data_IF_477699908998
#
_entry.id   IF_477699908998
#
_cell.length_a   1.000
_cell.length_b   1.000
_cell.length_c   1.000
_cell.angle_alpha   90.00
_cell.angle_beta   90.00
_cell.angle_gamma   90.00
#
_symmetry.space_group_name_H-M   'P 1'
#
loop_
_entity.id
_entity.type
_entity.pdbx_description
1 polymer ?
#
# COMPACT_ATOMS: atom_id res chain seq x y z
N UNK A 1 39.43 31.58 -6.52
CA UNK A 1 38.03 30.94 -6.11
C UNK A 1 37.99 30.58 -5.17
N UNK A 2 37.11 31.07 -3.64
CA UNK A 2 37.04 30.85 -2.59
C UNK A 2 36.41 29.30 -2.30
N UNK A 3 36.20 28.41 -1.19
CA UNK A 3 35.74 27.46 -0.63
C UNK A 3 34.61 27.24 -0.90
N UNK A 4 33.97 28.43 0.02
CA UNK A 4 32.36 29.02 -0.14
C UNK A 4 31.58 28.94 -1.74
N UNK A 5 32.23 29.53 -2.61
CA UNK A 5 32.07 29.70 -3.90
C UNK A 5 31.74 28.35 -4.33
N UNK A 6 33.10 27.71 -4.46
CA UNK A 6 33.04 26.24 -4.99
C UNK A 6 31.83 24.90 -4.21
N UNK A 7 31.46 25.38 -3.17
CA UNK A 7 30.48 24.66 -2.57
C UNK A 7 29.47 25.24 -2.88
N UNK A 8 28.82 26.53 -3.34
CA UNK A 8 27.86 26.89 -4.04
C UNK A 8 27.55 26.33 -5.47
N UNK A 9 28.49 26.56 -6.36
CA UNK A 9 28.44 26.42 -7.65
C UNK A 9 28.71 24.34 -7.81
N UNK A 10 29.07 23.85 -6.47
CA UNK A 10 28.55 22.46 -6.54
C UNK A 10 27.11 22.19 -6.44
N UNK A 11 26.33 23.09 -5.26
CA UNK A 11 24.98 22.42 -5.21
C UNK A 11 24.07 22.98 -6.32
N UNK A 12 24.36 24.03 -6.86
CA UNK A 12 23.94 24.85 -7.97
C UNK A 12 23.98 23.89 -9.46
N UNK A 13 24.48 23.14 -9.60
CA UNK A 13 25.09 22.44 -10.67
C UNK A 13 24.57 21.18 -10.45
N UNK A 14 24.24 20.69 -9.14
CA UNK A 14 23.63 19.48 -8.32
C UNK A 14 21.89 19.36 -9.26
N UNK A 15 21.89 18.56 -10.64
CA UNK A 15 20.86 18.09 -10.91
C UNK A 15 20.27 16.92 -10.71
N UNK A 16 18.71 16.91 -9.49
CA UNK A 16 18.41 15.30 -9.03
C UNK A 16 18.72 14.37 -10.08
N UNK A 17 19.02 13.10 -9.44
CA UNK A 17 19.45 12.01 -10.03
C UNK A 17 18.48 11.69 -11.09
N UNK A 18 18.26 11.38 -12.05
CA UNK A 18 17.61 11.22 -13.21
C UNK A 18 16.47 10.32 -12.74
N UNK A 19 16.64 8.98 -12.64
CA UNK A 19 15.36 8.25 -11.70
C UNK A 19 14.86 8.62 -10.54
N UNK A 20 14.82 9.69 -9.58
CA UNK A 20 14.23 9.91 -8.56
C UNK A 20 12.84 10.68 -9.18
N UNK A 21 12.51 10.80 -10.27
CA UNK A 21 11.51 11.59 -10.59
C UNK A 21 10.31 9.94 -11.03
N UNK A 22 10.99 8.58 -11.41
CA UNK A 22 10.16 7.98 -11.33
C UNK A 22 9.94 6.98 -10.47
N UNK A 23 11.23 7.12 -9.42
CA UNK A 23 10.93 6.32 -8.00
C UNK A 23 9.48 7.22 -6.90
N UNK A 24 9.68 8.44 -7.19
CA UNK A 24 8.34 9.25 -6.47
C UNK A 24 7.21 8.81 -7.51
N UNK A 25 7.14 9.05 -8.50
CA UNK A 25 5.83 9.19 -9.15
C UNK A 25 5.43 7.40 -8.89
N UNK A 26 6.03 5.76 -8.82
CA UNK A 26 5.88 4.94 -8.68
C UNK A 26 4.91 4.98 -7.44
N UNK A 27 6.25 5.69 -6.46
CA UNK A 27 5.70 5.32 -4.48
C UNK A 27 4.08 6.04 -4.43
N UNK A 28 4.00 7.44 -5.36
CA UNK A 28 2.69 8.49 -4.82
C UNK A 28 1.82 7.36 -5.88
N UNK A 29 1.85 6.66 -7.06
CA UNK A 29 0.87 5.41 -7.71
C UNK A 29 0.66 4.36 -6.72
N UNK A 30 1.36 3.99 -6.18
CA UNK A 30 0.92 2.60 -5.26
C UNK A 30 0.50 3.34 -3.86
N UNK A 31 0.75 4.18 -3.44
CA UNK A 31 0.04 4.90 -2.24
C UNK A 31 -1.69 5.48 -2.59
N UNK A 32 -1.47 5.89 -3.45
CA UNK A 32 -3.00 6.25 -3.89
C UNK A 32 -3.74 4.57 -4.00
N UNK A 33 -2.87 4.14 -5.04
CA UNK A 33 -3.82 3.09 -5.26
C UNK A 33 -4.32 1.88 -4.10
N UNK A 34 -3.31 1.66 -3.11
CA UNK A 34 -3.43 0.64 -1.74
C UNK A 34 -4.61 1.32 -0.99
N UNK A 35 -4.48 2.85 -1.01
CA UNK A 35 -5.59 3.30 -0.10
C UNK A 35 -6.74 3.30 -0.77
N UNK A 36 -7.37 3.18 -2.12
CA UNK A 36 -8.51 2.90 -3.03
C UNK A 36 -8.84 1.71 -3.26
N UNK A 37 -7.99 0.70 -2.97
CA UNK A 37 -8.14 -0.61 -2.78
C UNK A 37 -8.56 -0.92 -0.75
N UNK A 38 -8.06 -0.51 -0.06
CA UNK A 38 -8.20 -0.42 1.35
C UNK A 38 -10.00 0.07 1.45
N UNK A 39 -10.56 1.17 0.56
CA UNK A 39 -11.73 1.68 0.80
C UNK A 39 -12.72 0.63 -0.11
N UNK A 40 -12.33 -0.37 -0.95
CA UNK A 40 -13.53 -0.88 -0.84
C UNK A 40 -13.18 -1.22 -2.99
N UNK A 41 -12.29 -0.57 -3.34
CA UNK A 41 -12.55 -0.40 -4.89
C UNK A 41 -11.51 -1.17 -5.43
N UNK A 42 -11.72 -1.98 -6.49
CA UNK A 42 -11.04 -2.55 -7.58
C UNK A 42 -10.09 -1.77 -8.36
N UNK A 43 -8.80 -2.33 -8.32
CA UNK A 43 -7.73 -1.06 -9.48
C UNK A 43 -8.19 -2.47 -10.46
N UNK A 44 -7.99 -1.56 -11.67
CA UNK A 44 -8.22 -1.78 -13.05
C UNK A 44 -7.56 -0.61 -13.87
N UNK A 45 -6.31 -1.42 -14.20
CA UNK A 45 -5.29 -1.05 -15.27
C UNK A 45 -5.59 -1.34 -16.49
N UNK A 46 -5.95 -0.14 -17.67
CA UNK A 46 -6.09 -0.22 -19.04
C UNK A 46 -5.10 0.15 -20.19
N UNK A 47 -4.05 -0.28 -19.87
CA UNK A 47 -3.33 0.00 -20.83
C UNK A 47 -3.68 -0.79 -22.43
N UNK A 48 -3.28 0.31 -23.64
CA UNK A 48 -3.56 0.52 -24.95
C UNK A 48 -3.76 -0.94 -25.61
N UNK A 49 -4.14 -1.70 -26.33
CA UNK A 49 -4.35 -2.80 -27.05
C UNK A 49 -3.80 -4.38 -26.10
N UNK A 50 -4.35 -4.11 -24.93
CA UNK A 50 -3.64 -5.41 -23.57
C UNK A 50 -4.36 -5.57 -23.30
N UNK A 51 -5.18 -6.49 -22.62
CA UNK A 51 -6.02 -7.52 -21.91
C UNK A 51 -5.69 -6.43 -20.24
N UNK A 52 -6.82 -6.27 -19.75
CA UNK A 52 -6.81 -4.77 -18.20
C UNK A 52 -6.22 -5.99 -16.92
N UNK A 53 -5.63 -5.43 -16.18
CA UNK A 53 -5.16 -5.58 -15.51
C UNK A 53 -5.93 -5.47 -14.11
N UNK A 54 -6.72 -7.10 -13.26
CA UNK A 54 -7.07 -6.19 -12.07
C UNK A 54 -6.92 -6.73 -11.05
N UNK A 55 -6.81 -6.36 -10.30
CA UNK A 55 -6.65 -6.37 -8.63
C UNK A 55 -8.27 -6.40 -7.56
N UNK A 56 -9.11 -7.26 -7.77
CA UNK A 56 -10.40 -6.97 -7.26
C UNK A 56 -10.02 -7.21 -5.34
N UNK A 57 -10.73 -6.18 -4.90
CA UNK A 57 -10.69 -5.75 -3.56
C UNK A 57 -11.42 -7.48 -2.80
N UNK A 58 -11.80 -8.16 -3.41
CA UNK A 58 -12.67 -9.50 -2.57
C UNK A 58 -10.56 -10.26 -2.37
N UNK A 59 -9.77 -9.97 -3.64
CA UNK A 59 -7.66 -10.53 -3.36
C UNK A 59 -7.45 -9.56 -2.28
N UNK A 60 -7.88 -8.83 -2.20
CA UNK A 60 -7.63 -7.91 -0.74
C UNK A 60 -8.10 -8.50 0.83
N UNK A 61 -9.08 -8.72 0.49
CA UNK A 61 -10.23 -9.36 1.67
C UNK A 61 -9.11 -10.66 2.22
N UNK A 62 -9.03 -11.63 0.85
CA UNK A 62 -7.98 -12.95 1.59
C UNK A 62 -7.07 -12.40 1.74
N UNK A 63 -6.28 -12.11 1.63
CA UNK A 63 -4.79 -11.44 1.86
C UNK A 63 -5.28 -10.95 3.41
N UNK A 64 -6.00 -10.16 3.57
CA UNK A 64 -6.38 -10.06 5.20
C UNK A 64 -6.63 -11.33 6.00
N UNK A 65 -7.59 -11.80 5.37
CA UNK A 65 -7.74 -13.47 6.20
C UNK A 65 -6.61 -13.87 6.03
N UNK A 66 -5.86 -14.35 5.68
CA UNK A 66 -4.61 -15.28 5.11
C UNK A 66 -3.72 -14.45 6.30
N UNK A 67 -3.48 -13.12 6.35
CA UNK A 67 -2.32 -12.90 7.63
C UNK A 67 -3.07 -13.13 9.05
N UNK A 68 -4.51 -12.87 8.77
CA UNK A 68 -4.94 -13.11 10.48
C UNK A 68 -4.78 -14.68 10.86
N UNK A 69 -5.36 -15.80 10.00
CA UNK A 69 -5.21 -16.66 9.90
C UNK A 69 -3.78 -17.09 10.28
N UNK A 70 -2.84 -16.43 9.48
CA UNK A 70 -1.18 -17.09 9.96
C UNK A 70 -0.64 -16.74 11.43
N UNK A 71 -1.79 -15.67 12.08
CA UNK A 71 -1.08 -15.21 13.54
C UNK A 71 -1.75 -16.09 14.51
N UNK A 72 -2.82 -16.95 13.64
CA UNK A 72 -3.71 -17.36 15.15
C UNK A 72 -3.27 -18.67 14.73
N UNK A 73 -2.60 -19.43 13.70
CA UNK A 73 -1.73 -20.45 13.61
C UNK A 73 -0.39 -20.61 14.80
N UNK A 74 0.21 -18.98 14.51
CA UNK A 74 1.48 -19.08 15.11
C UNK A 74 1.48 -19.00 16.57
N UNK A 75 0.03 -18.32 17.08
CA UNK A 75 -0.51 -18.33 18.14
C UNK A 75 -0.29 -16.89 18.89
N UNK A 76 -0.34 -15.72 17.81
CA UNK A 76 0.33 -14.72 18.08
C UNK A 76 -0.97 -13.66 19.10
N UNK A 77 -1.89 -14.43 18.58
CA UNK A 77 -3.50 -13.78 19.61
C UNK A 77 -3.46 -14.72 21.30
N UNK A 78 -2.60 -14.00 21.64
CA UNK A 78 -2.21 -14.69 23.24
C UNK A 78 -3.52 -14.22 24.23
N UNK A 79 -4.23 -13.47 24.30
CA UNK A 79 -5.25 -12.91 24.66
C UNK A 79 -6.70 -13.01 24.29
N UNK A 80 -6.92 -13.95 23.50
CA UNK A 80 -7.94 -14.53 22.88
C UNK A 80 -8.61 -13.44 22.14
N UNK A 81 -8.35 -12.36 21.49
CA UNK A 81 -8.89 -11.23 20.85
C UNK A 81 -9.75 -11.63 20.12
N UNK A 82 -9.61 -12.87 18.57
CA UNK A 82 -10.33 -13.28 18.25
C UNK A 82 -11.58 -13.59 18.64
N UNK A 83 -12.08 -13.81 19.55
CA UNK A 83 -12.80 -14.21 20.34
C UNK A 83 -13.50 -13.19 21.01
N UNK A 84 -12.81 -12.36 21.17
CA UNK A 84 -13.41 -10.54 21.55
C UNK A 84 -13.74 -10.11 20.93
N UNK A 85 -13.02 -10.38 20.01
CA UNK A 85 -13.66 -9.42 19.18
C UNK A 85 -15.06 -10.08 18.19
N UNK A 86 -15.30 -11.15 18.03
CA UNK A 86 -16.64 -11.90 17.58
C UNK A 86 -17.97 -11.82 18.30
N UNK A 87 -17.68 -11.91 19.87
CA UNK A 87 -18.71 -11.60 21.21
C UNK A 87 -19.12 -9.61 20.96
N UNK A 88 -18.09 -9.36 21.03
CA UNK A 88 -18.60 -7.51 21.09
C UNK A 88 -18.95 -7.44 19.74
N UNK A 89 -18.49 -7.66 18.55
CA UNK A 89 -19.38 -7.81 17.47
C UNK A 89 -21.00 -7.82 17.76
N UNK A 90 -21.26 -9.28 17.93
CA UNK A 90 -22.34 -9.79 17.67
C UNK A 90 -23.07 -8.79 18.98
N UNK A 91 -22.60 -8.34 20.21
CA UNK A 91 -23.24 -7.49 21.16
C UNK A 91 -23.15 -6.24 20.96
N UNK A 92 -22.66 -5.86 19.49
CA UNK A 92 -23.01 -4.10 19.57
C UNK A 92 -22.02 -3.42 20.73
N UNK A 93 -20.60 -3.94 20.70
CA UNK A 93 -20.14 -3.81 22.01
C UNK A 93 -18.51 -2.66 20.77
N UNK A 94 -17.61 -2.23 21.75
CA UNK A 94 -16.51 -1.76 20.89
C UNK A 94 -15.63 -2.76 20.27
N UNK A 95 -15.22 -2.57 18.81
CA UNK A 95 -14.45 -3.86 18.35
C UNK A 95 -13.46 -3.19 18.11
N UNK A 96 -13.01 -1.70 17.58
CA UNK A 96 -11.74 -1.41 16.87
C UNK A 96 -10.79 -2.07 17.81
N UNK A 97 -9.81 -2.05 18.79
CA UNK A 97 -9.04 -2.27 19.64
C UNK A 97 -8.59 -3.89 19.41
N UNK A 98 -10.16 -5.26 19.02
CA UNK A 98 -9.48 -6.24 19.00
C UNK A 98 -9.22 -6.29 17.58
N UNK A 99 -9.78 -5.22 16.69
CA UNK A 99 -9.13 -5.31 15.24
C UNK A 99 -7.70 -4.74 15.06
N UNK A 100 -7.63 -4.09 15.45
CA UNK A 100 -5.93 -3.58 16.07
C UNK A 100 -5.19 -4.43 16.36
N UNK A 101 -5.17 -5.03 17.56
CA UNK A 101 -4.62 -6.32 17.98
C UNK A 101 -4.43 -7.46 16.96
N UNK A 102 -5.44 -7.73 16.67
CA UNK A 102 -5.49 -8.90 15.70
C UNK A 102 -4.92 -8.80 14.60
N UNK A 103 -4.76 -7.45 14.13
CA UNK A 103 -4.15 -7.22 12.65
C UNK A 103 -2.22 -7.12 13.52
N UNK A 104 -2.08 -6.65 14.51
CA UNK A 104 -0.67 -6.12 14.53
C UNK A 104 0.18 -5.13 14.21
N UNK A 105 1.31 -5.13 14.03
CA UNK A 105 2.27 -3.86 14.31
C UNK A 105 2.25 -3.83 12.50
N UNK A 106 2.26 -2.66 11.91
CA UNK A 106 2.23 -2.65 10.50
C UNK A 106 4.19 -2.14 10.12
N UNK A 107 4.51 -1.96 9.11
CA UNK A 107 5.89 -1.29 8.38
C UNK A 107 5.62 -0.24 8.37
N UNK A 108 4.67 0.41 7.77
CA UNK A 108 4.22 1.24 7.73
C UNK A 108 3.64 2.31 8.69
N UNK A 109 3.50 3.56 9.03
CA UNK A 109 2.54 4.91 9.83
C UNK A 109 1.01 4.25 9.27
N UNK A 110 1.15 3.96 8.44
CA UNK A 110 -0.46 3.71 7.94
C UNK A 110 -0.94 2.01 8.48
N UNK A 111 -0.20 1.64 9.09
CA UNK A 111 -0.57 0.03 9.84
C UNK A 111 -0.74 -1.27 8.83
N UNK A 112 -0.88 -2.57 9.19
CA UNK A 112 -0.83 -3.64 8.72
C UNK A 112 -1.91 -3.42 7.50
N UNK A 113 -2.59 -3.20 7.34
CA UNK A 113 -3.96 -2.84 6.43
C UNK A 113 -3.04 -2.33 5.17
N UNK A 114 -2.65 -1.10 5.62
CA UNK A 114 -1.94 -0.15 4.36
C UNK A 114 -1.14 -1.47 3.50
N UNK A 115 -0.06 -2.12 4.45
CA UNK A 115 0.70 -2.94 4.02
C UNK A 115 0.35 -4.03 3.22
N UNK A 116 -0.54 -4.43 3.57
CA UNK A 116 -1.40 -5.68 2.60
C UNK A 116 -1.63 -5.45 1.17
N UNK A 117 -2.60 -4.38 1.27
CA UNK A 117 -2.41 -3.64 0.23
C UNK A 117 -1.80 -2.84 -0.83
N UNK A 118 -0.26 -2.70 -0.07
CA UNK A 118 0.93 -2.15 -0.90
C UNK A 118 1.37 -3.62 -1.40
N UNK A 119 1.51 -4.19 -0.68
CA UNK A 119 2.43 -5.67 -1.12
C UNK A 119 1.19 -6.35 -2.64
N UNK A 120 -0.23 -5.90 -2.64
CA UNK A 120 -0.97 -6.23 -3.97
C UNK A 120 -0.87 -5.57 -4.74
N UNK A 121 -0.21 -4.29 -4.74
CA UNK A 121 -0.43 -2.68 -5.49
C UNK A 121 1.13 -2.58 -6.14
N UNK A 122 1.80 -2.49 -5.80
CA UNK A 122 3.39 -2.69 -5.78
C UNK A 122 3.78 -3.49 -7.06
N UNK A 123 3.36 -4.67 -7.29
CA UNK A 123 3.76 -5.70 -8.63
C UNK A 123 2.89 -4.80 -9.92
N UNK A 124 2.38 -3.96 -9.43
CA UNK A 124 1.66 -3.49 -10.94
C UNK A 124 1.74 -2.09 -11.01
N UNK A 125 2.99 -1.44 -10.35
CA UNK A 125 2.98 0.00 -10.38
C UNK A 125 3.66 0.27 -12.00
N UNK A 126 4.48 -0.38 -12.42
CA UNK A 126 5.17 -0.32 -13.74
C UNK A 126 3.96 -0.49 -14.92
N UNK A 127 3.05 -1.05 -14.64
CA UNK A 127 2.08 -0.95 -15.77
C UNK A 127 0.91 -0.26 -15.49
N UNK A 128 0.37 0.68 -14.19
CA UNK A 128 0.04 1.68 -13.55
C UNK A 128 0.55 3.06 -14.42
N UNK A 129 1.21 3.02 -13.92
CA UNK A 129 2.45 4.46 -14.67
C UNK A 129 2.20 4.26 -16.08
N UNK A 130 2.23 3.50 -17.36
CA UNK A 130 2.60 2.87 -18.36
C UNK A 130 1.01 3.19 -18.52
N UNK A 131 -0.06 3.50 -18.42
CA UNK A 131 -1.70 3.55 -18.25
C UNK A 131 -1.59 4.49 -18.65
N UNK A 132 -1.35 5.51 -17.17
CA UNK A 132 -1.25 7.03 -17.04
C UNK A 132 -0.84 7.49 -17.82
N UNK A 133 0.11 7.78 -18.16
CA UNK A 133 1.22 8.63 -19.67
C UNK A 133 0.44 7.77 -21.09
N UNK A 134 -0.13 6.72 -21.40
CA UNK A 134 -0.87 6.69 -22.44
C UNK A 134 -2.53 7.35 -22.20
N UNK A 135 -2.77 7.48 -21.12
CA UNK A 135 -3.99 8.33 -21.34
C UNK A 135 -4.10 9.80 -21.48
N UNK A 136 -2.44 10.32 -21.04
CA UNK A 136 -2.02 12.02 -20.88
C UNK A 136 -2.16 12.22 -22.08
N UNK A 137 -1.24 11.15 -23.12
CA UNK A 137 -1.29 11.47 -24.75
C UNK A 137 -2.75 11.52 -25.80
N UNK A 138 -3.71 11.63 -24.98
CA UNK A 138 -4.73 11.57 -25.63
C UNK A 138 -5.39 13.30 -25.40
#
# INVERSE_FOLDING_TARGET
MNSFARAQARWDNMQPDEDSGHEEAARVWIENTAENLMRGCDLVIRRRLSAPIVVEYSGYLAAVQLHLNQRQIDGEDTEDFFAQLVIAAVGGGPVKTFGEALLGEGETSMGKLFDIAVALVEPHAEAGLQAEAEDADL
#
